data_IF_220007648253
#
_entry.id   IF_220007648253
#
_cell.length_a   1.000
_cell.length_b   1.000
_cell.length_c   1.000
_cell.angle_alpha   90.00
_cell.angle_beta   90.00
_cell.angle_gamma   90.00
#
_symmetry.space_group_name_H-M   'P 1'
#
loop_
_entity.id
_entity.type
_entity.pdbx_description
1 polymer ?
#
# COMPACT_ATOMS: atom_id res chain seq x y z
N UNK A 1 0.59 -19.80 2.71
CA UNK A 1 1.37 -19.90 2.76
C UNK A 1 1.49 -18.09 2.33
N UNK A 2 2.00 -17.35 3.16
CA UNK A 2 1.81 -16.08 3.10
C UNK A 2 2.16 -14.66 1.59
N UNK A 3 1.10 -14.30 1.52
CA UNK A 3 1.79 -13.04 0.44
C UNK A 3 2.18 -11.88 0.74
N UNK A 4 3.30 -11.29 0.66
CA UNK A 4 3.53 -10.06 0.66
C UNK A 4 3.36 -9.09 0.45
N UNK A 5 2.88 -8.25 -0.10
CA UNK A 5 2.43 -6.82 -1.05
C UNK A 5 3.40 -5.50 -0.28
N UNK A 6 4.30 -5.23 -1.37
CA UNK A 6 5.62 -4.27 -0.79
C UNK A 6 5.45 -3.34 -2.15
N UNK A 7 5.09 -2.30 -1.77
CA UNK A 7 4.44 -0.88 -3.10
C UNK A 7 5.79 0.11 -1.95
N UNK A 8 6.93 0.70 -3.46
CA UNK A 8 7.50 1.83 -3.25
C UNK A 8 7.57 2.96 -4.02
N UNK A 9 7.55 4.10 -3.28
CA UNK A 9 7.25 5.25 -3.80
C UNK A 9 7.98 6.55 -3.91
N UNK A 10 7.83 6.78 -5.10
CA UNK A 10 8.78 8.62 -5.09
C UNK A 10 7.13 9.51 -4.88
N UNK A 11 7.76 10.02 -3.69
CA UNK A 11 6.62 11.37 -3.40
C UNK A 11 7.70 12.10 -2.91
N UNK A 12 7.10 13.58 -4.03
CA UNK A 12 7.14 15.08 -4.10
C UNK A 12 7.25 15.29 -2.44
N UNK A 13 7.90 16.03 -2.16
CA UNK A 13 8.48 16.74 -0.73
C UNK A 13 6.73 17.11 -0.41
N UNK A 14 6.19 17.97 -0.56
CA UNK A 14 5.09 18.64 -1.04
C UNK A 14 3.49 18.50 -0.84
N UNK A 15 3.77 17.01 -1.46
CA UNK A 15 2.70 16.07 -1.46
C UNK A 15 3.06 15.21 -0.07
N UNK A 16 3.91 15.23 1.07
CA UNK A 16 3.93 14.07 1.53
C UNK A 16 2.95 14.01 2.40
N UNK A 17 2.33 15.04 3.06
CA UNK A 17 1.60 14.90 3.94
C UNK A 17 -0.15 14.43 3.30
N UNK A 18 -0.61 15.12 2.41
CA UNK A 18 -1.75 14.41 1.85
C UNK A 18 -1.60 12.92 1.35
N UNK A 19 -0.22 12.43 0.85
CA UNK A 19 -0.21 11.23 0.38
C UNK A 19 -0.22 10.47 1.93
N UNK A 20 0.55 10.52 2.79
CA UNK A 20 0.87 9.86 3.86
C UNK A 20 -0.88 9.62 4.47
N UNK A 21 -1.79 10.62 4.19
CA UNK A 21 -3.08 10.57 4.66
C UNK A 21 -3.90 9.67 3.98
N UNK A 22 -3.99 9.55 2.36
CA UNK A 22 -4.15 8.65 1.85
C UNK A 22 -3.91 7.27 2.03
N UNK A 23 -2.56 7.07 2.31
CA UNK A 23 -1.91 5.59 2.79
C UNK A 23 -2.98 5.14 3.86
N UNK A 24 -3.03 6.40 4.93
CA UNK A 24 -3.92 5.88 6.34
C UNK A 24 -4.79 5.46 5.86
N UNK A 25 -5.76 5.77 5.43
CA UNK A 25 -7.13 5.87 5.04
C UNK A 25 -7.47 4.16 4.32
N UNK A 26 -6.31 4.28 3.31
CA UNK A 26 -6.43 3.00 2.72
C UNK A 26 -6.27 1.43 3.36
N UNK A 27 -4.98 2.18 4.95
CA UNK A 27 -4.28 1.02 5.43
C UNK A 27 -5.55 0.48 6.64
N UNK A 28 -6.24 1.74 7.07
CA UNK A 28 -7.43 1.65 8.00
C UNK A 28 -8.61 0.73 7.41
N UNK A 29 -8.82 0.89 5.97
CA UNK A 29 -9.64 -0.24 5.36
C UNK A 29 -9.51 -1.26 5.30
N UNK A 30 -7.69 -1.79 4.53
CA UNK A 30 -7.30 -3.07 4.07
C UNK A 30 -7.34 -3.91 5.58
N UNK A 31 -6.97 -2.97 6.66
CA UNK A 31 -6.93 -3.69 8.10
C UNK A 31 -8.33 -4.59 8.92
N UNK A 32 -9.15 -4.26 8.05
CA UNK A 32 -10.50 -4.70 8.48
C UNK A 32 -10.97 -6.19 7.61
N UNK A 33 -10.05 -6.27 6.54
CA UNK A 33 -10.37 -7.44 5.21
C UNK A 33 -10.00 -8.97 5.85
N UNK A 34 -10.57 -10.00 5.72
CA UNK A 34 -10.40 -11.68 6.43
C UNK A 34 -8.86 -11.67 5.77
N UNK A 35 -7.69 -12.07 6.47
CA UNK A 35 -6.79 -12.95 6.07
C UNK A 35 -5.65 -11.65 6.00
N UNK A 36 -5.86 -10.65 6.66
CA UNK A 36 -4.85 -9.53 7.11
C UNK A 36 -4.31 -10.02 8.46
N UNK A 37 -2.93 -9.85 7.81
CA UNK A 37 -1.82 -10.46 8.73
C UNK A 37 -1.14 -8.94 9.63
N UNK A 38 -0.15 -8.35 8.93
CA UNK A 38 0.04 -7.28 9.85
C UNK A 38 0.56 -6.39 8.19
N UNK A 39 0.70 -5.05 8.23
CA UNK A 39 1.20 -4.09 7.73
C UNK A 39 1.70 -2.65 7.80
N UNK A 40 2.72 -2.45 7.28
CA UNK A 40 3.67 -0.92 7.85
C UNK A 40 3.62 -0.11 6.62
N UNK A 41 4.05 1.27 7.01
CA UNK A 41 4.40 2.61 6.70
C UNK A 41 5.80 3.17 6.69
N UNK A 42 6.55 3.08 5.84
CA UNK A 42 8.25 3.21 6.20
C UNK A 42 8.54 4.26 5.25
N UNK A 43 9.41 5.52 5.72
CA UNK A 43 9.92 6.59 5.73
C UNK A 43 11.59 6.15 5.03
N UNK A 44 12.30 6.81 4.26
CA UNK A 44 13.43 6.75 4.29
C UNK A 44 13.98 8.25 5.27
N UNK A 45 15.00 7.70 5.73
CA UNK A 45 15.76 8.35 6.51
C UNK A 45 17.02 8.91 6.18
N UNK A 46 17.55 7.91 5.24
CA UNK A 46 19.25 8.18 4.34
C UNK A 46 18.78 7.09 3.65
N UNK A 47 19.80 7.49 2.80
CA UNK A 47 20.27 6.09 1.26
C UNK A 47 20.13 6.75 0.13
N UNK A 48 20.51 6.38 -0.89
CA UNK A 48 20.52 6.53 -2.21
C UNK A 48 19.12 6.36 -3.17
N UNK A 49 18.68 5.78 -2.43
CA UNK A 49 17.52 5.15 -3.26
C UNK A 49 16.03 6.69 -3.04
N UNK A 50 15.82 6.70 -4.70
CA UNK A 50 14.42 7.62 -5.19
C UNK A 50 13.19 7.45 -4.25
N UNK A 51 13.21 6.20 -3.82
CA UNK A 51 11.96 5.76 -2.94
C UNK A 51 11.93 6.51 -1.82
N UNK A 52 11.03 7.16 -1.16
CA UNK A 52 10.80 7.76 0.35
C UNK A 52 10.16 7.32 1.01
N UNK A 53 9.26 6.17 0.23
CA UNK A 53 7.96 5.81 1.08
C UNK A 53 7.83 4.50 0.87
N UNK A 54 7.93 3.40 1.57
CA UNK A 54 7.20 1.76 0.99
C UNK A 54 6.55 1.71 1.95
N UNK A 55 5.21 0.71 1.66
CA UNK A 55 4.33 0.14 2.37
C UNK A 55 4.51 -1.63 2.13
N UNK A 56 3.62 -2.06 3.08
CA UNK A 56 3.84 -3.87 3.51
C UNK A 56 2.42 -4.01 3.84
N UNK A 57 1.94 -5.00 3.42
CA UNK A 57 1.33 -5.61 3.77
C UNK A 57 1.02 -6.92 3.36
N UNK A 58 1.02 -7.90 4.49
CA UNK A 58 1.05 -9.57 4.69
C UNK A 58 -0.17 -10.00 4.79
N UNK A 59 -0.87 -10.73 3.86
CA UNK A 59 -1.97 -11.97 3.54
C UNK A 59 -1.51 -13.12 4.00
N UNK A 60 -2.54 -14.38 4.99
CA UNK A 60 -2.37 -15.19 4.94
C UNK A 60 -2.32 -16.37 4.11
N UNK A 61 -2.94 -15.96 2.84
CA UNK A 61 -2.71 -16.56 1.45
C UNK A 61 -3.17 -16.26 0.46
N UNK A 62 -2.71 -16.76 -0.68
CA UNK A 62 -3.06 -16.32 -2.15
C UNK A 62 -4.77 -15.62 -2.60
N UNK A 63 -5.66 -16.91 -1.46
CA UNK A 63 -6.94 -16.46 -1.71
C UNK A 63 -7.40 -15.29 -0.76
N UNK A 64 -7.38 -14.95 0.33
CA UNK A 64 -7.24 -13.77 1.02
C UNK A 64 -6.97 -12.46 -0.06
N UNK A 65 -5.75 -12.63 -0.14
CA UNK A 65 -5.21 -11.56 -1.22
C UNK A 65 -5.66 -11.62 -2.13
N UNK A 66 -6.66 -12.19 -3.24
CA UNK A 66 -7.04 -12.12 -4.11
C UNK A 66 -8.18 -11.08 -3.73
N UNK A 67 -8.95 -11.97 -2.83
CA UNK A 67 -10.44 -11.61 -2.08
C UNK A 67 -10.29 -9.75 -1.78
N UNK A 68 -9.01 -9.51 -0.78
CA UNK A 68 -9.04 -8.28 -0.37
C UNK A 68 -8.96 -6.95 -1.67
N UNK A 69 -8.12 -7.68 -2.65
CA UNK A 69 -8.26 -6.91 -4.15
C UNK A 69 -9.38 -6.40 -4.69
N UNK A 70 -10.40 -7.29 -4.84
CA UNK A 70 -11.56 -7.11 -4.51
C UNK A 70 -12.66 -6.10 -4.12
N UNK A 71 -12.58 -6.62 -2.87
CA UNK A 71 -12.89 -5.94 -1.65
C UNK A 71 -12.49 -4.50 -1.45
N UNK A 72 -11.02 -4.00 -2.24
CA UNK A 72 -10.68 -2.97 -1.54
C UNK A 72 -10.97 -1.80 -2.73
N UNK A 73 -11.23 -2.77 -4.01
CA UNK A 73 -11.76 -2.04 -5.42
C UNK A 73 -13.04 -1.32 -5.25
N UNK A 74 -14.09 -2.45 -4.37
CA UNK A 74 -15.28 -2.24 -4.33
C UNK A 74 -16.09 -1.30 -3.02
N UNK A 75 -15.08 -1.19 -2.02
CA UNK A 75 -15.00 -0.21 -0.78
C UNK A 75 -14.57 0.93 -1.12
N UNK A 76 -13.39 1.14 -1.83
CA UNK A 76 -12.91 2.78 -2.46
C UNK A 76 -13.94 2.88 -3.22
N UNK A 77 -14.24 2.61 -4.07
CA UNK A 77 -15.28 2.98 -5.09
C UNK A 77 -17.03 3.85 -4.39
N UNK A 78 -17.43 2.65 -3.05
CA UNK A 78 -18.80 3.02 -2.59
C UNK A 78 -18.15 4.80 -1.98
N UNK A 79 -16.56 4.90 -1.37
CA UNK A 79 -16.94 6.34 -0.78
C UNK A 79 -16.10 7.34 -1.66
N UNK A 80 -16.10 6.77 -2.95
CA UNK A 80 -15.48 8.07 -3.61
C UNK A 80 -13.73 8.01 -3.41
N UNK A 81 -13.08 7.21 -2.86
CA UNK A 81 -12.00 7.01 -2.36
C UNK A 81 -10.92 6.08 -4.10
N UNK A 82 -10.32 7.37 -4.61
CA UNK A 82 -9.72 7.14 -5.78
C UNK A 82 -8.10 6.96 -5.48
N UNK A 83 -7.12 5.49 -5.50
CA UNK A 83 -6.01 5.94 -4.90
C UNK A 83 -5.06 6.40 -6.40
N UNK A 84 -5.24 5.86 -7.25
CA UNK A 84 -5.00 5.67 -8.60
C UNK A 84 -4.85 7.58 -8.74
N UNK A 85 -6.37 7.87 -9.25
CA UNK A 85 -6.21 9.60 -9.44
C UNK A 85 -5.39 10.45 -8.53
N UNK A 86 -5.72 9.89 -6.74
CA UNK A 86 -4.86 10.59 -5.51
C UNK A 86 -3.46 10.74 -6.25
N UNK A 87 -2.69 9.42 -6.55
CA UNK A 87 -1.44 9.56 -6.48
C UNK A 87 -1.17 10.19 -8.26
N UNK A 88 -1.96 10.41 -9.04
CA UNK A 88 -1.83 11.31 -10.27
C UNK A 88 -1.63 12.78 -9.71
N UNK A 89 -2.63 13.18 -9.01
CA UNK A 89 -2.88 14.43 -8.82
C UNK A 89 -2.29 15.16 -7.82
N UNK A 90 -1.10 14.04 -6.60
CA UNK A 90 -0.11 14.44 -6.33
C UNK A 90 1.47 14.30 -6.77
N UNK A 91 1.39 13.90 -7.91
CA UNK A 91 2.79 13.02 -9.04
C UNK A 91 3.64 12.19 -8.02
N UNK A 92 3.17 11.58 -7.56
CA UNK A 92 3.34 10.25 -7.14
C UNK A 92 3.84 9.11 -7.73
N UNK A 93 4.88 8.70 -7.70
CA UNK A 93 5.08 7.24 -8.69
C UNK A 93 5.19 6.14 -7.55
N UNK A 94 4.58 5.12 -8.13
CA UNK A 94 5.08 3.67 -7.04
C UNK A 94 5.21 2.48 -8.50
N UNK A 95 6.07 1.75 -7.64
CA UNK A 95 6.37 0.40 -7.98
C UNK A 95 5.99 -0.90 -7.06
N UNK A 96 4.94 -1.62 -7.50
CA UNK A 96 4.53 -2.73 -6.61
C UNK A 96 4.98 -4.01 -7.10
N UNK A 97 4.90 -4.65 -5.98
CA UNK A 97 5.35 -6.21 -6.63
C UNK A 97 5.28 -6.76 -5.35
N UNK A 98 4.56 -8.45 -5.40
CA UNK A 98 4.34 -9.19 -4.83
C UNK A 98 5.34 -10.45 -3.95
N UNK A 99 5.65 -11.04 -2.91
CA UNK A 99 6.45 -11.55 -2.48
C UNK A 99 6.09 -12.77 -1.87
N UNK A 100 7.00 -13.19 -1.47
CA UNK A 100 6.42 -14.48 -0.08
C UNK A 100 7.80 -14.67 0.77
N UNK A 101 8.03 -15.05 2.24
CA UNK A 101 8.54 -14.64 2.64
C UNK A 101 9.77 -15.79 2.34
N UNK A 102 11.45 -15.45 2.62
CA UNK A 102 12.11 -16.47 2.60
C UNK A 102 12.46 -17.30 3.59
N UNK A 103 13.33 -18.35 3.34
CA UNK A 103 13.11 -19.33 5.22
C UNK A 103 14.29 -18.62 5.66
N UNK A 104 15.22 -17.86 4.86
CA UNK A 104 16.21 -17.13 5.45
C UNK A 104 15.72 -16.11 6.43
#
# INVERSE_FOLDING_TARGET
MEIVLIDTFIVPEESKGAFLEAVRKSAAFLRTLPGYVEGYVYEKTDGESHHNVVTSAVWKDEEAFQNAKKSAAEGFKKIGFNPPEIMKNLKVEIERAVYRRSPY
#
